data_IF_592702436068
#
_entry.id   IF_592702436068
#
_cell.length_a   1.000
_cell.length_b   1.000
_cell.length_c   1.000
_cell.angle_alpha   90.00
_cell.angle_beta   90.00
_cell.angle_gamma   90.00
#
_symmetry.space_group_name_H-M   'P 1'
#
loop_
_entity.id
_entity.type
_entity.pdbx_description
1 polymer ?
#
# COMPACT_ATOMS: atom_id res chain seq x y z
N UNK A 1 9.52 0.34 19.63
CA UNK A 1 10.05 1.91 18.91
C UNK A 1 10.25 1.29 17.90
N UNK A 2 10.54 2.60 16.88
CA UNK A 2 10.74 2.82 15.53
C UNK A 2 11.13 4.29 14.88
N UNK A 3 11.61 4.26 13.39
CA UNK A 3 12.08 6.03 13.27
C UNK A 3 10.88 6.76 13.24
N UNK A 4 9.45 6.56 13.63
CA UNK A 4 8.62 7.33 13.91
C UNK A 4 8.16 7.43 15.11
N UNK A 5 8.58 7.13 16.24
CA UNK A 5 8.18 7.19 17.74
C UNK A 5 8.46 8.61 17.96
N UNK A 6 7.83 9.04 18.98
CA UNK A 6 6.81 10.57 19.27
C UNK A 6 6.55 11.35 18.30
N UNK A 7 6.03 10.72 17.03
CA UNK A 7 5.40 11.39 16.25
C UNK A 7 3.74 10.94 16.58
N UNK A 8 2.92 11.72 16.47
CA UNK A 8 1.32 11.65 16.41
C UNK A 8 0.26 11.94 15.12
N UNK A 9 -0.36 11.28 15.32
CA UNK A 9 -1.05 11.02 13.98
C UNK A 9 -2.71 11.01 13.87
N UNK A 10 -3.25 11.76 13.50
CA UNK A 10 -4.48 11.60 13.54
C UNK A 10 -5.39 10.96 12.29
N UNK A 11 -6.25 10.12 12.32
CA UNK A 11 -6.64 9.59 11.41
C UNK A 11 -8.16 9.60 10.88
N UNK A 12 -8.72 10.14 10.11
CA UNK A 12 -10.43 9.89 10.09
C UNK A 12 -10.71 8.79 9.27
N UNK A 13 -11.44 8.00 9.89
CA UNK A 13 -11.93 6.47 9.37
C UNK A 13 -12.27 6.87 7.74
N UNK A 14 -11.48 6.12 6.88
CA UNK A 14 -11.14 5.54 5.57
C UNK A 14 -11.28 4.28 5.08
N UNK A 15 -11.23 4.45 4.09
CA UNK A 15 -11.00 2.68 3.44
C UNK A 15 -9.91 2.66 2.43
N UNK A 16 -9.51 1.53 2.39
CA UNK A 16 -8.27 1.46 1.20
C UNK A 16 -7.22 2.06 1.89
N UNK A 17 -6.51 3.36 0.97
CA UNK A 17 -5.33 3.89 1.25
C UNK A 17 -5.03 5.04 2.45
N UNK A 18 -6.32 5.40 2.54
CA UNK A 18 -6.25 6.14 3.65
C UNK A 18 -5.14 5.18 4.94
N UNK A 19 -6.12 3.85 5.62
CA UNK A 19 -5.86 3.40 6.14
C UNK A 19 -4.42 2.59 6.26
N UNK A 20 -4.17 2.20 4.85
CA UNK A 20 -2.75 1.58 4.59
C UNK A 20 -1.68 2.90 4.85
N UNK A 21 -2.17 3.91 4.38
CA UNK A 21 -0.80 5.20 4.83
C UNK A 21 -1.21 5.41 6.58
N UNK A 22 -2.10 5.10 7.24
CA UNK A 22 -1.85 5.04 8.58
C UNK A 22 -1.22 3.82 9.09
N UNK A 23 -1.28 2.69 8.31
CA UNK A 23 -0.77 1.05 8.50
C UNK A 23 0.63 1.66 8.81
N UNK A 24 1.09 2.14 7.55
CA UNK A 24 2.86 2.21 7.48
C UNK A 24 3.37 3.19 8.79
N UNK A 25 2.58 4.32 8.77
CA UNK A 25 3.23 5.48 10.04
C UNK A 25 3.26 4.67 11.31
N UNK A 26 1.90 3.83 11.18
CA UNK A 26 1.86 2.83 12.76
C UNK A 26 3.05 1.99 12.67
N UNK A 27 3.31 0.88 11.60
CA UNK A 27 4.50 0.30 12.29
C UNK A 27 5.85 0.77 12.50
N UNK A 28 6.07 1.71 11.89
CA UNK A 28 7.49 2.77 11.60
C UNK A 28 7.02 3.72 13.27
N UNK A 29 6.40 3.07 14.44
CA UNK A 29 6.20 3.71 15.77
C UNK A 29 5.67 5.32 15.80
N UNK A 30 4.80 5.51 14.63
CA UNK A 30 4.05 6.82 15.13
C UNK A 30 2.74 6.20 15.93
N UNK A 31 2.65 7.34 16.66
CA UNK A 31 1.13 7.17 17.63
C UNK A 31 -0.02 7.54 17.07
N UNK A 32 -0.64 6.50 16.49
CA UNK A 32 -1.96 6.45 15.34
C UNK A 32 -3.39 6.45 15.58
N UNK A 33 -3.83 7.41 16.35
CA UNK A 33 -5.09 7.33 16.62
C UNK A 33 -6.91 7.81 15.69
N UNK A 34 -6.92 6.85 15.35
CA UNK A 34 -7.91 6.20 14.26
C UNK A 34 -9.35 6.66 15.05
N UNK A 35 -9.79 7.99 14.15
CA UNK A 35 -11.58 8.76 14.76
C UNK A 35 -12.81 7.86 13.63
N UNK A 36 -13.23 6.88 14.50
CA UNK A 36 -13.90 6.07 13.76
C UNK A 36 -15.66 7.11 14.40
N UNK A 37 -16.17 6.65 13.28
CA UNK A 37 -17.83 7.23 13.34
C UNK A 37 -18.07 6.51 14.92
N UNK A 38 -18.98 7.55 15.51
CA UNK A 38 -19.23 7.19 17.07
C UNK A 38 -20.75 5.77 16.62
N UNK A 39 -21.35 6.01 15.49
CA UNK A 39 -22.38 4.94 15.18
C UNK A 39 -22.04 3.64 14.41
N UNK A 40 -20.60 3.49 14.31
CA UNK A 40 -19.75 2.51 14.31
C UNK A 40 -18.96 1.74 15.26
N UNK A 41 -19.56 2.22 16.76
CA UNK A 41 -18.96 1.89 17.91
C UNK A 41 -19.79 0.83 17.94
N UNK A 42 -19.80 -0.75 18.79
CA UNK A 42 -20.86 -1.58 19.11
C UNK A 42 -20.51 -2.52 20.59
N UNK A 43 -18.87 -1.93 20.62
CA UNK A 43 -17.77 -2.70 21.73
C UNK A 43 -17.54 -3.93 20.77
N UNK A 44 -16.63 -4.92 21.49
CA UNK A 44 -16.13 -5.60 21.39
C UNK A 44 -14.83 -6.19 22.53
N UNK A 45 -14.77 -7.30 22.32
CA UNK A 45 -13.82 -8.11 23.20
C UNK A 45 -11.89 -7.67 22.14
N UNK A 46 -11.39 -7.73 23.11
CA UNK A 46 -10.00 -6.81 22.99
C UNK A 46 -9.21 -8.50 22.72
N UNK A 47 -9.67 -9.13 23.52
CA UNK A 47 -8.70 -10.53 22.79
C UNK A 47 -9.58 -11.09 22.07
N UNK A 48 -10.45 -10.90 20.84
CA UNK A 48 -10.80 -11.20 20.07
C UNK A 48 -11.18 -9.68 18.87
N UNK A 49 -9.67 -9.89 18.32
CA UNK A 49 -9.49 -8.51 17.44
C UNK A 49 -10.10 -8.32 16.14
N UNK A 50 -10.63 -7.20 15.42
CA UNK A 50 -10.71 -7.37 14.13
C UNK A 50 -10.01 -8.01 13.19
N UNK A 51 -10.17 -8.70 11.90
CA UNK A 51 -9.42 -8.99 10.90
C UNK A 51 -8.95 -8.12 10.04
N UNK A 52 -9.26 -6.71 10.38
CA UNK A 52 -8.87 -5.90 9.09
C UNK A 52 -7.54 -5.54 8.91
N UNK A 53 -6.56 -5.91 8.94
CA UNK A 53 -5.02 -5.82 9.42
C UNK A 53 -4.18 -4.35 8.82
N UNK A 54 -4.87 -3.83 8.37
CA UNK A 54 -4.97 -2.47 7.48
C UNK A 54 -4.71 -1.56 9.15
N UNK A 55 -5.83 -2.08 9.99
CA UNK A 55 -6.18 -1.30 11.06
C UNK A 55 -4.95 -1.89 12.39
N UNK A 56 -4.00 -2.49 11.97
CA UNK A 56 -3.12 -2.68 13.11
C UNK A 56 -2.10 -1.73 13.38
N UNK A 57 -1.76 -1.90 14.95
CA UNK A 57 -1.08 -0.56 14.82
C UNK A 57 -1.50 0.62 15.84
N UNK A 58 -2.90 0.64 15.45
CA UNK A 58 -3.45 2.18 16.20
C UNK A 58 -4.27 2.25 17.24
N UNK A 59 -4.82 2.88 17.76
CA UNK A 59 -6.08 3.20 18.51
C UNK A 59 -7.38 3.90 18.10
N UNK A 60 -8.00 3.51 18.77
CA UNK A 60 -9.73 4.26 18.02
C UNK A 60 -10.22 4.45 19.37
N UNK A 61 -11.07 5.57 18.79
CA UNK A 61 -11.59 6.67 19.18
C UNK A 61 -13.21 6.88 18.15
N UNK A 62 -14.42 6.75 19.28
CA UNK A 62 -15.67 6.95 18.44
C UNK A 62 -15.70 8.18 18.70
N UNK A 63 -16.17 9.40 17.37
CA UNK A 63 -16.39 10.68 17.72
C UNK A 63 -17.70 10.59 16.33
N UNK A 64 -19.19 11.35 17.03
CA UNK A 64 -19.84 11.78 16.04
C UNK A 64 -19.55 13.10 15.53
N UNK A 65 -18.77 13.18 14.54
CA UNK A 65 -18.70 14.28 13.41
C UNK A 65 -19.41 15.45 12.76
N UNK A 66 -20.88 14.98 13.29
CA UNK A 66 -22.71 15.84 13.18
C UNK A 66 -22.64 16.77 14.38
N UNK A 67 -21.78 16.36 15.52
CA UNK A 67 -21.85 17.34 16.90
C UNK A 67 -20.95 18.13 16.45
N UNK A 68 -21.29 19.21 17.39
CA UNK A 68 -20.25 20.78 17.47
C UNK A 68 -19.14 19.99 18.36
N UNK A 69 -19.97 19.45 19.48
CA UNK A 69 -18.34 18.57 20.56
C UNK A 69 -17.86 17.81 19.89
N UNK A 70 -17.99 17.04 18.65
CA UNK A 70 -17.72 15.67 18.32
C UNK A 70 -16.35 16.70 17.49
N UNK A 71 -16.42 17.61 16.74
CA UNK A 71 -15.96 18.45 15.83
C UNK A 71 -14.94 19.27 17.14
N UNK A 72 -15.17 19.78 18.30
CA UNK A 72 -14.20 20.36 19.06
C UNK A 72 -13.43 18.95 19.54
N UNK A 73 -13.68 17.99 19.71
CA UNK A 73 -13.48 17.00 20.26
C UNK A 73 -12.10 16.32 19.07
N UNK A 74 -12.28 16.66 18.03
CA UNK A 74 -11.09 16.42 17.13
C UNK A 74 -10.25 17.20 16.62
N UNK A 75 -10.82 18.64 16.51
CA UNK A 75 -9.70 19.91 16.93
C UNK A 75 -9.19 19.70 18.39
N UNK A 76 -9.52 19.11 19.25
CA UNK A 76 -8.75 18.94 20.74
C UNK A 76 -7.49 18.01 19.87
N UNK A 77 -7.71 17.24 19.45
CA UNK A 77 -7.11 16.23 19.34
C UNK A 77 -5.82 16.27 18.18
N UNK A 78 -6.04 17.82 17.57
CA UNK A 78 -5.11 18.00 16.45
C UNK A 78 -4.24 19.04 16.98
N UNK A 79 -4.35 19.60 18.39
CA UNK A 79 -3.34 20.77 18.83
C UNK A 79 -2.05 19.76 19.02
N UNK A 80 -2.42 18.60 19.87
CA UNK A 80 -0.81 17.98 19.89
C UNK A 80 -0.56 16.54 19.03
N UNK A 81 -0.72 16.89 17.91
CA UNK A 81 -0.72 15.58 16.45
C UNK A 81 0.40 16.47 15.94
N UNK A 82 1.21 15.78 15.31
CA UNK A 82 2.18 16.44 14.09
C UNK A 82 1.61 16.46 12.78
N UNK A 83 0.61 15.31 12.44
CA UNK A 83 -0.36 15.10 11.36
C UNK A 83 -1.96 14.88 11.52
N UNK A 84 -2.97 15.00 10.25
CA UNK A 84 -4.03 14.48 10.20
C UNK A 84 -4.22 13.79 8.92
N UNK A 85 -4.94 13.09 8.67
CA UNK A 85 -5.47 12.33 7.17
C UNK A 85 -6.80 12.04 7.15
N UNK A 86 -7.18 12.39 6.07
CA UNK A 86 -8.36 12.02 5.78
C UNK A 86 -8.90 11.85 4.37
N UNK A 87 -9.49 10.69 3.77
CA UNK A 87 -9.98 10.17 2.51
C UNK A 87 -11.39 10.47 2.21
N UNK A 88 -12.16 12.06 2.21
CA UNK A 88 -13.26 12.28 1.99
C UNK A 88 -13.64 13.09 0.62
N UNK A 89 -13.99 13.36 -0.04
CA UNK A 89 -14.46 14.17 -0.98
C UNK A 89 -14.09 15.52 -1.15
N UNK A 90 -13.59 16.21 -1.65
CA UNK A 90 -13.43 17.56 -1.86
C UNK A 90 -14.67 17.80 -0.79
N UNK A 91 -14.11 19.04 -0.46
CA UNK A 91 -15.36 19.92 0.17
C UNK A 91 -15.94 19.48 1.84
N UNK A 92 -15.93 17.78 1.72
CA UNK A 92 -16.78 17.22 2.71
C UNK A 92 -15.97 17.67 3.85
N UNK A 93 -14.65 18.06 4.55
CA UNK A 93 -13.93 18.08 5.63
C UNK A 93 -14.43 19.56 6.21
N UNK A 94 -14.50 20.31 5.26
CA UNK A 94 -14.68 22.21 5.64
C UNK A 94 -15.72 21.85 6.49
N UNK A 95 -16.72 21.30 5.36
CA UNK A 95 -18.18 21.29 6.12
C UNK A 95 -18.89 20.51 7.41
N UNK A 96 -17.84 19.69 7.77
CA UNK A 96 -17.64 18.70 9.22
C UNK A 96 -16.74 20.28 10.27
N UNK A 97 -16.37 20.99 9.74
CA UNK A 97 -15.49 21.65 10.52
C UNK A 97 -14.34 21.30 11.13
N UNK A 98 -13.35 20.69 10.36
CA UNK A 98 -12.22 19.60 10.76
C UNK A 98 -11.55 19.51 9.23
N UNK A 99 -11.86 20.47 8.35
CA UNK A 99 -11.03 21.07 7.40
C UNK A 99 -9.43 21.35 7.40
N UNK A 100 -8.84 21.61 6.52
CA UNK A 100 -7.15 21.81 6.83
C UNK A 100 -6.86 23.41 7.53
N UNK A 101 -8.09 24.20 7.00
CA UNK A 101 -8.07 26.31 7.99
C UNK A 101 -8.04 25.65 9.01
N UNK A 102 -9.10 25.41 9.42
CA UNK A 102 -9.82 24.93 11.02
C UNK A 102 -8.44 23.98 11.85
N UNK A 103 -8.01 22.92 10.87
CA UNK A 103 -7.01 22.83 11.49
C UNK A 103 -5.75 23.07 12.05
N UNK A 104 -5.05 23.71 11.14
CA UNK A 104 -4.18 24.91 11.02
C UNK A 104 -4.13 25.97 11.87
N UNK A 105 -5.35 26.50 12.01
CA UNK A 105 -6.20 27.54 13.12
C UNK A 105 -5.42 26.98 14.58
N UNK A 106 -6.13 25.05 15.07
CA UNK A 106 -5.38 24.79 15.86
C UNK A 106 -4.05 24.95 16.04
N UNK A 107 -3.48 24.14 15.28
CA UNK A 107 -1.99 23.82 15.31
C UNK A 107 -1.02 24.00 13.69
N UNK A 108 -0.29 25.10 13.92
CA UNK A 108 -0.04 26.21 12.89
C UNK A 108 1.24 24.62 12.37
N UNK A 109 1.68 23.78 13.16
CA UNK A 109 2.52 23.21 12.40
C UNK A 109 2.42 21.84 12.04
N UNK A 110 0.70 21.40 12.13
CA UNK A 110 -0.23 20.15 11.56
C UNK A 110 0.40 20.00 9.76
N UNK A 111 0.76 19.05 9.95
CA UNK A 111 0.44 18.39 8.51
C UNK A 111 -0.68 17.76 7.71
N UNK A 112 -1.34 18.24 6.63
CA UNK A 112 -2.76 17.62 6.92
C UNK A 112 -2.60 16.52 5.57
N UNK A 113 -3.12 15.82 5.77
CA UNK A 113 -2.78 14.65 4.30
C UNK A 113 -4.25 14.18 3.68
N UNK A 114 -4.51 14.39 2.84
CA UNK A 114 -5.58 14.53 1.89
C UNK A 114 -5.43 13.29 0.71
N UNK A 115 -6.10 12.08 1.16
CA UNK A 115 -6.18 10.97 0.30
C UNK A 115 -7.43 11.00 -0.53
N UNK A 116 -7.20 11.41 -1.68
CA UNK A 116 -8.19 11.24 -3.07
C UNK A 116 -8.23 10.66 -4.16
N UNK A 117 -8.82 9.97 -4.65
CA UNK A 117 -8.58 9.35 -6.44
C UNK A 117 -8.77 10.16 -7.71
N UNK A 118 -8.76 11.40 -7.20
CA UNK A 118 -8.76 12.54 -8.68
C UNK A 118 -7.78 13.50 -8.24
N UNK A 119 -7.86 13.83 -6.87
CA UNK A 119 -7.11 15.09 -6.69
C UNK A 119 -8.22 16.18 -5.82
N UNK A 120 -7.48 17.30 -4.93
CA UNK A 120 -8.73 18.37 -4.93
C UNK A 120 -9.21 19.22 -6.09
N UNK A 121 -8.23 19.15 -6.72
CA UNK A 121 -9.15 19.68 -8.32
C UNK A 121 -9.16 19.04 -9.62
N UNK A 122 -9.30 19.58 -10.68
CA UNK A 122 -9.63 19.20 -11.72
C UNK A 122 -11.33 18.67 -12.15
N UNK A 123 -11.27 18.54 -13.80
CA UNK A 123 -12.63 17.78 -13.83
C UNK A 123 -13.52 16.62 -13.30
N UNK A 124 -12.82 15.49 -12.41
CA UNK A 124 -12.90 14.69 -11.71
C UNK A 124 -12.81 14.87 -10.64
N UNK A 125 -12.77 15.63 -9.55
CA UNK A 125 -12.87 15.99 -8.17
C UNK A 125 -13.78 15.73 -7.74
N UNK A 126 -15.20 16.14 -8.14
CA UNK A 126 -16.17 15.39 -7.72
C UNK A 126 -16.97 14.22 -8.09
N UNK A 127 -16.27 13.84 -8.77
CA UNK A 127 -16.82 12.33 -9.49
C UNK A 127 -16.20 11.89 -8.46
N UNK A 128 -17.40 10.31 -8.87
CA UNK A 128 -17.32 8.89 -7.82
C UNK A 128 -16.09 8.12 -8.71
N UNK A 129 -14.82 7.15 -7.89
CA UNK A 129 -14.28 6.34 -8.72
C UNK A 129 -13.73 5.11 -8.02
N UNK A 130 -12.94 4.61 -8.08
CA UNK A 130 -12.58 3.09 -6.99
C UNK A 130 -11.14 3.49 -7.75
N UNK A 131 -10.41 2.47 -6.66
CA UNK A 131 -8.90 2.12 -7.42
C UNK A 131 -8.84 1.58 -8.96
N UNK A 132 -9.51 1.29 -9.95
CA UNK A 132 -9.49 0.50 -11.29
C UNK A 132 -9.59 1.63 -11.96
N UNK A 133 -10.41 2.91 -11.79
CA UNK A 133 -10.36 3.86 -12.51
C UNK A 133 -9.20 5.05 -12.53
N UNK A 134 -8.26 5.28 -11.77
CA UNK A 134 -7.63 5.93 -11.04
C UNK A 134 -6.58 5.68 -11.90
N UNK A 135 -5.98 3.96 -12.15
CA UNK A 135 -4.68 3.29 -12.61
C UNK A 135 -5.24 3.23 -14.42
N UNK A 136 -6.79 3.63 -14.41
CA UNK A 136 -7.09 3.74 -15.78
C UNK A 136 -6.28 4.96 -16.56
N UNK A 137 -7.17 6.02 -15.52
CA UNK A 137 -6.17 7.67 -16.56
C UNK A 137 -5.12 7.35 -16.18
N UNK A 138 -4.51 7.10 -15.30
CA UNK A 138 -2.79 7.32 -15.44
C UNK A 138 -2.63 6.40 -16.37
N UNK A 139 -3.18 5.46 -16.95
CA UNK A 139 -2.27 4.77 -18.23
C UNK A 139 -2.06 3.63 -17.72
N UNK A 140 -1.51 3.21 -16.38
CA UNK A 140 -1.14 1.86 -15.48
C UNK A 140 -1.73 0.37 -16.35
N UNK A 141 -3.45 0.82 -16.11
CA UNK A 141 -4.02 -0.48 -15.95
C UNK A 141 -3.87 -1.22 -18.11
N UNK A 142 -3.66 -0.27 -18.91
CA UNK A 142 -3.50 -0.13 -20.51
C UNK A 142 -2.21 -1.47 -20.22
N UNK A 143 -1.07 -1.13 -19.54
CA UNK A 143 -0.26 -1.95 -19.53
C UNK A 143 0.01 -3.50 -18.79
N UNK A 144 -1.34 -3.65 -18.20
CA UNK A 144 -1.06 -5.13 -17.20
C UNK A 144 -1.62 -6.23 -17.95
N UNK A 145 -1.70 -6.58 -18.82
CA UNK A 145 -2.50 -8.40 -19.10
C UNK A 145 -1.45 -8.85 -20.13
N UNK A 146 -2.42 -10.09 -20.90
CA UNK A 146 -1.47 -10.89 -21.84
C UNK A 146 -2.00 -10.27 -23.60
N UNK A 147 -1.11 -9.88 -24.28
CA UNK A 147 -1.87 -9.30 -25.59
C UNK A 147 -2.92 -9.84 -26.28
N UNK A 148 -3.54 -9.11 -26.45
CA UNK A 148 -5.07 -9.91 -27.32
C UNK A 148 -5.80 -9.92 -26.75
N UNK A 149 -5.64 -9.79 -24.95
CA UNK A 149 -6.50 -10.17 -24.09
C UNK A 149 -7.11 -8.60 -23.44
N UNK A 150 -8.06 -8.49 -22.72
CA UNK A 150 -8.16 -7.27 -22.06
C UNK A 150 -7.82 -7.22 -20.75
N UNK A 151 -7.30 -5.78 -20.75
CA UNK A 151 -6.31 -5.25 -19.30
C UNK A 151 -6.67 -5.85 -18.30
N UNK A 152 -6.00 -6.28 -17.13
CA UNK A 152 -6.32 -6.95 -15.76
C UNK A 152 -6.15 -6.23 -14.93
N UNK A 153 -7.15 -6.11 -13.96
CA UNK A 153 -7.61 -5.09 -12.43
C UNK A 153 -5.94 -5.71 -11.76
N UNK A 154 -5.05 -5.01 -11.24
CA UNK A 154 -3.67 -6.12 -10.20
C UNK A 154 -3.59 -5.87 -9.22
N UNK A 155 -4.92 -6.45 -8.62
CA UNK A 155 -5.47 -5.86 -7.61
C UNK A 155 -5.77 -4.53 -7.07
N UNK A 156 -6.06 -3.88 -5.98
CA UNK A 156 -5.76 -2.06 -5.87
C UNK A 156 -4.11 -2.62 -4.92
N UNK A 157 -2.94 -2.96 -5.78
CA UNK A 157 -1.95 -2.69 -5.41
C UNK A 157 -1.67 -1.79 -6.06
N UNK A 158 -1.86 -1.36 -7.07
CA UNK A 158 -0.96 -0.26 -7.83
C UNK A 158 -2.01 1.18 -7.59
N UNK A 159 -3.22 1.49 -7.46
CA UNK A 159 -4.21 2.36 -7.44
C UNK A 159 -4.26 2.74 -5.88
N UNK A 160 -4.59 2.15 -5.02
CA UNK A 160 -5.11 2.41 -3.27
C UNK A 160 -3.64 2.15 -2.68
N UNK A 161 -2.78 1.18 -2.84
CA UNK A 161 -1.31 1.40 -1.74
C UNK A 161 -0.31 1.94 -2.75
N UNK A 162 0.03 1.56 -3.87
CA UNK A 162 1.08 2.11 -4.32
C UNK A 162 1.02 3.68 -4.63
N UNK A 163 0.00 3.88 -5.35
CA UNK A 163 -0.22 5.71 -5.66
C UNK A 163 -1.27 6.17 -5.18
N UNK A 164 -1.97 5.44 -3.64
CA UNK A 164 -2.19 6.47 -2.86
C UNK A 164 -1.38 6.18 -1.44
N UNK A 165 -2.06 5.06 -0.90
CA UNK A 165 -0.81 5.58 0.51
C UNK A 165 0.39 5.26 0.80
N UNK A 166 1.14 4.65 -0.44
CA UNK A 166 2.50 4.67 0.08
C UNK A 166 3.43 6.56 -0.59
N UNK A 167 2.14 6.87 -1.47
CA UNK A 167 2.92 8.46 -1.67
C UNK A 167 2.11 9.70 -0.38
N UNK A 168 0.97 9.29 -0.25
CA UNK A 168 0.41 9.68 1.35
C UNK A 168 1.62 9.30 1.90
N UNK A 169 1.44 8.43 2.68
CA UNK A 169 3.07 8.21 3.61
C UNK A 169 4.20 8.87 3.69
N UNK A 170 4.43 8.92 2.43
CA UNK A 170 5.93 9.95 1.86
C UNK A 170 5.80 11.27 2.16
N UNK A 171 4.28 11.52 1.64
CA UNK A 171 4.62 13.07 1.59
C UNK A 171 4.32 13.49 3.05
N UNK A 172 3.32 12.93 3.70
CA UNK A 172 3.34 13.19 5.35
C UNK A 172 4.30 13.15 6.06
N UNK A 173 5.57 12.07 5.60
CA UNK A 173 6.67 12.20 6.46
C UNK A 173 7.55 13.14 5.75
N UNK A 174 7.78 13.57 4.56
CA UNK A 174 8.56 15.03 4.03
C UNK A 174 7.39 15.88 4.81
N UNK A 175 6.57 16.44 4.92
CA UNK A 175 6.10 17.81 5.54
C UNK A 175 6.20 17.65 6.82
N UNK A 176 6.38 16.57 7.41
CA UNK A 176 6.63 16.78 9.30
C UNK A 176 8.07 16.84 9.22
N UNK A 177 9.25 16.21 8.23
CA UNK A 177 9.99 16.95 8.20
C UNK A 177 10.79 18.70 8.24
N UNK A 178 9.86 18.65 7.21
CA UNK A 178 9.85 20.23 7.00
C UNK A 178 9.30 21.21 8.47
N UNK A 179 8.24 20.52 8.54
CA UNK A 179 7.46 21.51 9.84
C UNK A 179 7.92 21.18 10.98
N UNK A 180 9.44 20.21 11.35
CA UNK A 180 10.03 20.33 12.28
C UNK A 180 10.95 21.61 12.07
N UNK A 181 11.39 21.81 11.31
CA UNK A 181 12.21 22.78 10.85
C UNK A 181 11.56 24.33 10.48
N UNK A 182 10.74 23.88 9.84
CA UNK A 182 10.31 25.66 9.89
C UNK A 182 9.06 26.02 10.86
N UNK A 183 8.64 25.28 11.74
CA UNK A 183 7.74 25.16 12.36
C UNK A 183 6.33 25.38 11.74
N UNK A 184 6.08 25.10 10.52
CA UNK A 184 5.00 25.07 9.77
C UNK A 184 4.12 24.14 9.07
N UNK A 185 2.94 23.53 9.21
CA UNK A 185 2.46 22.60 8.46
C UNK A 185 2.40 23.07 7.36
N UNK A 186 1.78 22.04 6.44
CA UNK A 186 1.37 22.29 4.91
C UNK A 186 0.11 21.04 5.00
N UNK A 187 -0.64 21.23 3.65
CA UNK A 187 -1.51 20.36 3.34
C UNK A 187 -0.67 19.32 2.49
N UNK A 188 -1.02 18.38 2.23
CA UNK A 188 -0.22 17.19 1.28
C UNK A 188 -1.79 16.62 0.54
N UNK A 189 -1.89 17.24 -0.60
CA UNK A 189 -2.66 16.48 -1.43
C UNK A 189 -2.47 15.13 -2.61
N UNK A 190 -2.32 14.16 -1.90
CA UNK A 190 -2.11 13.04 -2.62
C UNK A 190 -3.26 12.05 -3.25
N UNK A 191 -3.38 12.41 -4.68
CA UNK A 191 -4.14 11.67 -5.15
C UNK A 191 -3.66 10.69 -5.78
N UNK A 192 -4.66 9.62 -5.77
CA UNK A 192 -4.35 8.12 -6.39
C UNK A 192 -3.90 7.88 -8.06
N UNK A 193 -4.50 9.20 -8.97
CA UNK A 193 -4.20 9.47 -10.37
C UNK A 193 -2.64 9.54 -10.02
N UNK A 194 -2.65 10.62 -9.09
CA UNK A 194 -0.80 11.11 -9.56
C UNK A 194 0.07 10.22 -9.56
N UNK A 195 -0.05 9.79 -8.63
CA UNK A 195 0.78 8.60 -7.47
C UNK A 195 1.15 7.42 -8.60
N UNK A 196 -0.34 6.75 -9.20
CA UNK A 196 -0.43 5.69 -10.36
C UNK A 196 0.16 6.10 -11.52
N UNK A 197 -0.02 7.51 -11.68
CA UNK A 197 0.53 8.19 -12.97
C UNK A 197 2.43 8.00 -12.78
N UNK A 198 2.88 8.61 -11.42
CA UNK A 198 4.01 8.48 -10.99
C UNK A 198 4.63 6.94 -11.38
N UNK A 199 3.95 6.14 -10.68
CA UNK A 199 4.84 4.64 -10.49
C UNK A 199 5.50 4.42 -12.41
N UNK A 200 4.32 5.10 -13.09
CA UNK A 200 4.27 4.68 -14.51
C UNK A 200 5.73 5.63 -15.42
N UNK A 201 6.27 5.89 -14.26
CA UNK A 201 7.39 7.48 -15.03
C UNK A 201 8.34 6.28 -15.99
N UNK A 202 8.65 5.12 -15.55
CA UNK A 202 10.15 4.29 -16.43
C UNK A 202 9.74 4.43 -17.70
N UNK A 203 8.29 3.66 -18.07
CA UNK A 203 7.00 2.93 -19.17
C UNK A 203 7.18 4.61 -20.11
N UNK A 204 6.85 5.85 -19.74
CA UNK A 204 6.80 6.94 -20.65
C UNK A 204 8.10 7.28 -21.05
N UNK A 205 9.18 7.24 -19.87
CA UNK A 205 10.67 7.32 -20.66
C UNK A 205 10.94 6.25 -21.53
N UNK A 206 10.77 4.89 -21.41
CA UNK A 206 10.73 3.68 -22.45
C UNK A 206 9.77 4.44 -23.90
N UNK A 207 8.63 4.46 -23.60
CA UNK A 207 7.55 5.18 -24.85
C UNK A 207 8.31 6.22 -25.84
N UNK A 208 9.01 7.57 -24.67
CA UNK A 208 9.72 8.64 -25.67
C UNK A 208 10.87 7.91 -26.08
N UNK A 209 11.85 7.29 -25.82
CA UNK A 209 12.77 6.48 -26.43
C UNK A 209 12.18 5.21 -27.73
N UNK A 210 11.24 5.29 -27.69
CA UNK A 210 10.97 3.75 -28.98
C UNK A 210 11.41 2.76 -28.71
N UNK A 211 11.80 2.87 -27.03
CA UNK A 211 11.62 1.09 -26.47
C UNK A 211 10.46 0.27 -25.59
N UNK A 212 9.07 0.78 -26.21
CA UNK A 212 7.97 0.27 -25.78
C UNK A 212 7.11 0.44 -26.90
N UNK A 213 6.23 -0.42 -26.85
CA UNK A 213 4.92 -0.77 -27.78
C UNK A 213 3.51 -0.15 -27.16
N UNK A 214 2.91 1.14 -27.78
CA UNK A 214 1.45 0.87 -26.15
C UNK A 214 0.49 -0.29 -26.61
N UNK A 215 1.06 -1.23 -27.24
CA UNK A 215 0.63 -2.80 -27.36
C UNK A 215 0.96 -3.41 -26.24
N UNK A 216 0.00 -4.01 -25.60
CA UNK A 216 0.05 -5.04 -24.41
C UNK A 216 0.99 -6.17 -24.36
N UNK A 217 1.37 -6.57 -23.76
CA UNK A 217 2.04 -7.79 -24.08
C UNK A 217 2.81 -8.26 -25.24
N UNK A 218 3.82 -7.23 -25.40
CA UNK A 218 4.94 -6.95 -26.89
C UNK A 218 5.77 -6.40 -26.18
N UNK A 219 5.89 -6.16 -25.13
CA UNK A 219 7.29 -5.43 -24.23
C UNK A 219 8.23 -6.61 -23.47
N UNK A 220 9.16 -6.24 -23.28
CA UNK A 220 10.27 -6.94 -21.49
C UNK A 220 9.68 -6.90 -20.79
N UNK A 221 9.22 -5.75 -20.51
CA UNK A 221 8.10 -6.29 -18.55
C UNK A 221 6.82 -6.18 -18.92
N UNK A 222 5.98 -6.34 -19.64
CA UNK A 222 4.89 -6.99 -19.64
C UNK A 222 3.83 -8.44 -20.33
N UNK A 223 5.37 -9.34 -20.12
CA UNK A 223 4.94 -10.67 -20.73
C UNK A 223 5.03 -11.03 -21.99
N UNK A 224 5.67 -10.13 -22.60
CA UNK A 224 5.99 -10.18 -24.21
C UNK A 224 7.44 -10.83 -24.50
N UNK A 225 8.31 -10.83 -23.63
CA UNK A 225 9.38 -11.74 -23.57
C UNK A 225 9.56 -12.98 -23.06
N UNK A 226 10.43 -14.16 -23.54
CA UNK A 226 10.13 -15.28 -23.07
C UNK A 226 11.03 -15.13 -21.98
N UNK A 227 12.68 -14.73 -21.74
CA UNK A 227 13.30 -14.42 -20.58
C UNK A 227 12.35 -13.50 -19.13
N UNK A 228 11.20 -13.21 -19.34
CA UNK A 228 10.57 -12.22 -18.30
C UNK A 228 9.03 -12.06 -18.47
N UNK A 229 8.97 -13.74 -17.46
CA UNK A 229 7.49 -14.26 -17.70
C UNK A 229 6.98 -15.16 -16.67
N UNK A 230 6.18 -15.71 -16.48
CA UNK A 230 5.47 -17.00 -15.72
C UNK A 230 5.30 -17.79 -16.66
N UNK A 231 5.27 -19.26 -15.90
CA UNK A 231 5.18 -20.23 -17.01
C UNK A 231 4.36 -21.38 -15.91
N UNK A 232 3.67 -22.16 -16.92
CA UNK A 232 3.07 -22.94 -15.66
C UNK A 232 4.14 -24.24 -15.62
N UNK A 233 3.91 -25.33 -14.82
CA UNK A 233 4.89 -26.22 -14.80
C UNK A 233 3.87 -27.36 -14.87
N UNK A 234 4.63 -28.84 -14.56
CA UNK A 234 3.93 -30.24 -15.04
C UNK A 234 2.43 -30.61 -13.77
N UNK A 235 2.62 -29.95 -13.01
CA UNK A 235 1.92 -29.99 -11.94
C UNK A 235 0.92 -28.37 -12.17
N UNK A 236 0.63 -28.00 -12.48
CA UNK A 236 -0.42 -26.92 -12.81
C UNK A 236 -0.15 -25.52 -11.97
N UNK A 237 0.72 -25.78 -11.65
CA UNK A 237 1.81 -24.43 -11.02
C UNK A 237 2.51 -23.88 -11.87
N UNK A 238 2.63 -22.63 -11.17
CA UNK A 238 4.10 -21.27 -11.75
C UNK A 238 5.13 -21.80 -11.77
N UNK A 239 6.01 -20.93 -12.37
CA UNK A 239 7.42 -20.35 -11.76
C UNK A 239 7.13 -18.57 -12.62
N UNK A 240 8.48 -18.36 -11.97
CA UNK A 240 8.65 -16.76 -12.32
C UNK A 240 10.19 -17.15 -13.03
N UNK A 241 10.33 -16.61 -13.77
CA UNK A 241 11.45 -15.85 -14.64
C UNK A 241 11.56 -14.68 -15.21
N UNK A 242 13.19 -14.21 -14.58
CA UNK A 242 13.25 -12.50 -14.72
C UNK A 242 15.18 -12.28 -15.39
N UNK A 243 15.14 -13.38 -16.02
CA UNK A 243 16.66 -12.88 -16.16
C UNK A 243 16.92 -11.74 -17.40
N UNK A 244 17.20 -10.80 -17.40
CA UNK A 244 17.25 -9.92 -18.07
C UNK A 244 18.61 -9.42 -18.88
N UNK A 245 19.21 -9.44 -17.84
CA UNK A 245 21.35 -9.28 -18.30
C UNK A 245 21.10 -10.71 -19.05
N UNK A 246 22.16 -10.58 -20.34
CA UNK A 246 22.58 -11.05 -21.37
C UNK A 246 23.66 -12.51 -20.60
N UNK A 247 24.10 -12.20 -18.91
CA UNK A 247 24.61 -13.33 -18.17
C UNK A 247 24.09 -14.11 -17.08
N UNK A 248 22.55 -13.72 -16.92
CA UNK A 248 21.62 -14.42 -16.34
C UNK A 248 21.06 -15.32 -17.41
N UNK A 249 20.91 -14.68 -18.29
CA UNK A 249 19.94 -15.22 -19.38
C UNK A 249 20.55 -16.80 -20.30
N UNK A 250 22.31 -16.28 -20.14
CA UNK A 250 23.62 -17.96 -20.13
C UNK A 250 23.16 -18.74 -19.24
N UNK A 251 22.96 -18.31 -18.15
CA UNK A 251 22.86 -19.28 -17.00
C UNK A 251 21.76 -20.36 -16.90
N UNK A 252 20.51 -19.32 -17.05
CA UNK A 252 19.47 -20.13 -17.27
C UNK A 252 19.10 -20.79 -18.81
N UNK A 253 20.13 -20.90 -19.89
CA UNK A 253 20.69 -21.38 -21.14
C UNK A 253 21.06 -22.44 -21.03
N UNK A 254 21.96 -22.71 -19.67
CA UNK A 254 23.10 -23.59 -19.63
C UNK A 254 21.88 -24.85 -18.64
N UNK A 255 21.17 -24.54 -17.51
CA UNK A 255 20.78 -24.93 -16.87
C UNK A 255 19.36 -25.75 -17.08
N UNK A 256 19.08 -25.25 -18.90
CA UNK A 256 17.52 -25.64 -19.49
C UNK A 256 18.05 -26.45 -20.81
N UNK A 257 19.19 -26.61 -20.95
CA UNK A 257 20.06 -27.21 -22.59
C UNK A 257 19.16 -26.65 -23.52
N UNK A 258 19.07 -24.98 -23.08
CA UNK A 258 18.66 -24.30 -24.56
C UNK A 258 19.69 -23.63 -25.25
N UNK A 259 20.88 -24.64 -26.11
CA UNK A 259 21.89 -24.58 -26.63
C UNK A 259 21.71 -23.95 -28.21
N UNK A 260 20.75 -24.09 -29.15
CA UNK A 260 20.33 -24.06 -29.97
C UNK A 260 20.72 -22.30 -30.44
N UNK A 261 21.40 -21.82 -31.89
CA UNK A 261 20.99 -20.64 -32.05
C UNK A 261 20.01 -20.29 -32.32
N UNK A 262 18.71 -19.85 -31.92
CA UNK A 262 17.79 -19.16 -32.10
C UNK A 262 16.88 -18.81 -30.83
N UNK A 263 18.31 -19.12 -29.80
CA UNK A 263 18.46 -18.67 -28.24
C UNK A 263 19.15 -17.13 -28.11
N UNK A 264 20.16 -17.12 -29.37
CA UNK A 264 21.02 -16.34 -29.04
C UNK A 264 20.64 -14.66 -29.24
N UNK A 265 19.88 -14.63 -30.28
CA UNK A 265 19.04 -13.46 -29.80
C UNK A 265 17.71 -12.95 -29.34
N UNK A 266 19.26 -12.81 -28.04
CA UNK A 266 17.82 -12.25 -26.89
C UNK A 266 16.70 -11.64 -26.76
N UNK A 267 17.10 -10.37 -27.58
CA UNK A 267 16.22 -9.18 -27.51
C UNK A 267 16.21 -8.96 -28.77
N UNK A 268 15.62 -10.13 -29.54
CA UNK A 268 14.79 -9.65 -31.12
C UNK A 268 13.69 -10.15 -30.76
N UNK A 269 12.65 -8.72 -31.03
CA UNK A 269 11.17 -9.15 -30.41
C UNK A 269 10.57 -10.11 -31.46
N UNK A 270 11.15 -9.95 -32.75
CA UNK A 270 10.04 -11.46 -33.67
C UNK A 270 10.11 -12.43 -33.02
N UNK A 271 11.33 -13.23 -32.79
CA UNK A 271 11.42 -14.50 -32.30
C UNK A 271 10.56 -14.49 -30.88
N UNK A 272 10.23 -13.85 -29.98
CA UNK A 272 9.88 -13.76 -28.96
C UNK A 272 8.43 -14.69 -28.80
N UNK A 273 7.80 -14.73 -29.77
CA UNK A 273 6.33 -15.52 -29.41
C UNK A 273 6.80 -16.83 -29.92
N UNK A 274 7.34 -17.28 -30.57
CA UNK A 274 8.45 -18.17 -30.63
C UNK A 274 8.89 -19.21 -29.36
N UNK A 275 9.79 -18.74 -29.04
CA UNK A 275 10.54 -18.89 -27.86
C UNK A 275 9.68 -18.87 -26.71
N UNK A 276 9.11 -18.10 -26.16
CA UNK A 276 7.87 -18.57 -25.52
C UNK A 276 7.07 -19.64 -25.51
N UNK A 277 6.85 -20.13 -26.53
CA UNK A 277 6.16 -21.55 -26.65
C UNK A 277 7.09 -22.31 -26.43
N UNK A 278 8.30 -22.48 -26.78
CA UNK A 278 9.84 -23.61 -26.42
C UNK A 278 10.03 -23.80 -25.28
N UNK A 279 10.07 -22.04 -24.52
CA UNK A 279 10.18 -22.44 -23.35
C UNK A 279 9.13 -23.17 -22.12
N UNK A 280 8.22 -22.18 -22.45
CA UNK A 280 6.62 -23.23 -21.51
C UNK A 280 6.60 -24.66 -22.01
N UNK A 281 7.07 -25.26 -23.29
CA UNK A 281 7.48 -26.97 -23.62
C UNK A 281 8.29 -27.52 -22.36
N UNK A 282 9.46 -26.61 -22.71
CA UNK A 282 10.63 -27.14 -21.50
C UNK A 282 10.20 -27.07 -20.12
N UNK A 283 9.80 -26.07 -19.55
CA UNK A 283 9.06 -25.66 -18.13
C UNK A 283 8.19 -26.61 -17.61
N UNK A 284 7.23 -27.01 -18.89
CA UNK A 284 6.27 -27.98 -18.52
C UNK A 284 6.20 -29.45 -18.19
N UNK A 285 7.80 -29.96 -18.34
CA UNK A 285 8.46 -30.97 -18.32
C UNK A 285 9.07 -30.99 -16.78
N UNK A 286 8.58 -30.86 -16.18
CA UNK A 286 8.78 -30.53 -14.51
C UNK A 286 7.67 -30.13 -13.36
N UNK A 287 7.95 -31.03 -12.61
CA UNK A 287 6.71 -30.20 -11.70
C UNK A 287 7.66 -28.48 -11.12
N UNK A 288 6.64 -27.95 -10.08
CA UNK A 288 7.10 -26.65 -9.50
C UNK A 288 8.38 -26.87 -8.50
N UNK A 289 8.40 -28.11 -8.05
CA UNK A 289 9.25 -28.58 -6.87
C UNK A 289 10.86 -29.12 -7.64
N UNK A 290 10.68 -29.40 -8.63
CA UNK A 290 11.85 -30.06 -9.21
C UNK A 290 12.77 -28.83 -10.27
N UNK A 291 11.74 -27.93 -10.05
CA UNK A 291 12.46 -26.21 -10.80
C UNK A 291 12.94 -25.69 -9.68
N UNK A 292 12.70 -25.31 -8.33
CA UNK A 292 13.10 -25.20 -7.37
C UNK A 292 14.65 -26.00 -7.01
N UNK A 293 14.52 -27.00 -7.37
CA UNK A 293 15.80 -28.00 -6.95
C UNK A 293 16.89 -27.37 -7.46
N UNK A 294 16.74 -27.14 -9.18
CA UNK A 294 17.55 -26.63 -9.85
C UNK A 294 17.43 -25.38 -10.00
N UNK A 295 17.08 -24.12 -9.71
CA UNK A 295 17.43 -23.03 -10.19
C UNK A 295 17.30 -22.25 -8.69
N UNK A 296 16.32 -22.40 -7.58
CA UNK A 296 16.49 -21.96 -6.49
C UNK A 296 18.49 -21.47 -6.28
N UNK A 297 18.44 -20.10 -6.07
CA UNK A 297 19.47 -20.20 -4.66
C UNK A 297 20.61 -19.43 -6.33
N UNK A 298 20.04 -19.64 -7.75
CA UNK A 298 21.44 -19.49 -8.82
C UNK A 298 20.29 -18.05 -9.50
N UNK A 299 21.92 -17.54 -10.75
CA UNK A 299 21.75 -16.60 -11.00
C UNK A 299 20.69 -16.37 -12.17
N UNK A 300 19.59 -17.26 -12.56
CA UNK A 300 18.68 -17.51 -13.54
C UNK A 300 17.64 -16.33 -13.44
N UNK A 301 17.40 -15.75 -11.99
CA UNK A 301 16.41 -15.01 -12.19
C UNK A 301 14.85 -15.56 -11.52
N UNK A 302 14.97 -16.79 -11.26
CA UNK A 302 13.79 -17.45 -10.74
C UNK A 302 13.22 -17.65 -9.11
N UNK A 303 11.95 -17.55 -9.37
CA UNK A 303 11.33 -18.13 -8.18
C UNK A 303 9.94 -19.07 -8.30
N UNK A 304 9.37 -19.66 -7.54
CA UNK A 304 8.10 -20.59 -7.50
C UNK A 304 7.26 -19.21 -7.27
N UNK A 305 6.07 -19.53 -8.36
CA UNK A 305 4.77 -18.38 -7.62
C UNK A 305 4.03 -18.72 -6.69
N UNK A 306 4.05 -18.29 -5.48
CA UNK A 306 3.35 -18.81 -4.39
C UNK A 306 1.94 -18.36 -3.91
N UNK A 307 1.48 -19.02 -3.45
CA UNK A 307 0.15 -18.74 -2.75
C UNK A 307 0.11 -17.69 -1.76
N UNK A 308 -1.26 -17.26 -0.77
CA UNK A 308 -1.14 -16.66 0.48
C UNK A 308 -0.67 -17.60 1.53
N UNK A 309 -1.07 -19.27 1.44
CA UNK A 309 -0.53 -20.15 2.63
C UNK A 309 0.52 -20.72 2.40
N UNK A 310 1.49 -20.49 1.06
CA UNK A 310 2.75 -21.54 0.70
C UNK A 310 3.57 -19.93 1.29
N UNK A 311 3.37 -18.83 0.62
CA UNK A 311 4.36 -17.51 1.23
C UNK A 311 4.66 -17.40 2.50
N UNK A 312 4.50 -17.40 3.61
CA UNK A 312 4.70 -17.33 4.84
C UNK A 312 5.79 -18.40 5.21
N UNK A 313 5.48 -20.09 4.26
CA UNK A 313 6.12 -20.88 5.30
C UNK A 313 7.44 -21.50 4.41
N UNK A 314 7.66 -20.52 3.27
CA UNK A 314 9.23 -20.93 1.99
C UNK A 314 10.35 -20.34 2.95
N UNK A 315 11.44 -21.05 2.96
CA UNK A 315 12.63 -20.94 3.36
C UNK A 315 13.05 -19.39 3.54
N UNK A 316 13.20 -18.66 2.49
CA UNK A 316 13.35 -17.20 2.22
C UNK A 316 12.55 -16.43 3.23
N UNK A 317 11.68 -16.64 3.38
CA UNK A 317 10.54 -15.47 3.49
C UNK A 317 10.68 -15.89 5.52
N UNK A 318 10.20 -17.42 5.76
CA UNK A 318 10.95 -17.97 7.29
C UNK A 318 12.47 -16.97 8.17
N UNK A 319 13.32 -17.32 7.00
CA UNK A 319 14.51 -16.87 7.59
C UNK A 319 14.81 -15.24 7.55
N UNK A 320 14.20 -14.54 6.64
CA UNK A 320 13.81 -13.05 6.74
C UNK A 320 12.75 -12.95 7.65
N UNK A 321 12.01 -13.42 8.20
CA UNK A 321 10.60 -13.16 9.04
C UNK A 321 9.75 -11.95 8.33
N UNK A 322 9.86 -12.53 7.28
CA UNK A 322 9.07 -11.60 5.98
C UNK A 322 7.49 -11.59 6.63
N UNK A 323 6.71 -12.02 7.02
CA UNK A 323 5.23 -12.48 7.88
C UNK A 323 5.64 -12.62 9.35
N UNK A 324 4.65 -12.46 10.55
CA UNK A 324 4.92 -12.14 11.37
C UNK A 324 3.15 -12.68 11.85
N UNK A 325 3.18 -13.67 13.27
CA UNK A 325 1.43 -14.02 13.56
C UNK A 325 1.07 -13.18 14.57
N UNK A 326 0.55 -12.65 14.47
CA UNK A 326 -0.13 -11.49 15.44
C UNK A 326 -1.62 -11.50 15.75
N UNK A 327 -2.12 -11.74 17.04
CA UNK A 327 -3.71 -12.20 17.43
C UNK A 327 -4.18 -13.67 16.47
N UNK A 328 -2.89 -14.14 16.56
CA UNK A 328 -3.55 -15.80 15.49
C UNK A 328 -3.91 -15.40 13.97
N UNK A 329 -2.97 -14.35 13.34
CA UNK A 329 -3.36 -13.99 12.24
C UNK A 329 -1.76 -13.68 11.60
N UNK A 330 -1.52 -14.68 10.67
CA UNK A 330 -0.17 -14.73 10.05
C UNK A 330 -0.27 -13.28 9.07
N UNK A 331 0.72 -12.22 8.66
CA UNK A 331 0.38 -11.30 8.28
C UNK A 331 1.78 -10.43 8.07
N UNK A 332 2.03 -9.69 6.66
CA UNK A 332 3.12 -9.00 6.58
C UNK A 332 3.64 -8.45 7.52
N UNK A 333 5.12 -8.87 7.69
CA UNK A 333 5.98 -7.79 9.12
C UNK A 333 5.72 -6.01 7.85
N UNK A 334 6.40 -5.71 9.21
CA UNK A 334 6.64 -4.12 8.76
C UNK A 334 7.71 -3.70 7.74
N UNK A 335 7.60 -3.00 7.07
CA UNK A 335 8.46 -2.65 5.63
C UNK A 335 8.72 -1.33 5.82
N UNK A 336 9.80 -0.61 5.38
CA UNK A 336 11.46 -1.48 5.05
C UNK A 336 12.06 -1.53 6.64
N UNK A 337 12.85 -2.39 6.31
CA UNK A 337 13.54 -2.62 7.59
C UNK A 337 14.96 -1.65 7.87
N UNK A 338 14.86 -1.58 9.16
CA UNK A 338 16.09 -0.25 9.11
C UNK A 338 16.88 -1.04 10.60
N UNK A 339 17.87 -0.72 10.30
CA UNK A 339 19.20 -1.44 10.97
C UNK A 339 19.26 -0.97 12.67
N UNK A 340 18.76 0.23 13.13
CA UNK A 340 18.78 0.30 14.18
C UNK A 340 17.21 0.88 14.98
N UNK A 341 16.38 1.34 14.21
CA UNK A 341 15.45 1.43 14.75
C UNK A 341 14.24 0.67 14.27
N UNK A 342 14.22 -0.68 13.96
CA UNK A 342 13.09 -1.78 13.51
C UNK A 342 11.61 -1.39 13.47
N UNK A 343 11.15 -1.38 12.81
CA UNK A 343 9.57 -1.24 12.84
C UNK A 343 8.85 -2.12 13.53
N UNK A 344 7.81 -2.22 14.02
CA UNK A 344 6.80 -3.05 14.77
C UNK A 344 5.58 -3.15 14.75
N UNK A 345 5.41 -4.09 14.13
CA UNK A 345 3.24 -4.21 14.78
C UNK A 345 3.10 -4.23 16.25
N UNK A 346 3.00 -2.97 16.61
CA UNK A 346 2.54 -2.90 18.35
C UNK A 346 1.20 -3.64 19.02
N UNK A 347 0.06 -3.23 18.29
CA UNK A 347 -1.11 -3.52 18.43
C UNK A 347 -1.77 -4.41 17.20
N UNK A 348 -2.19 -5.19 17.61
CA UNK A 348 -3.71 -5.96 16.51
C UNK A 348 -4.74 -4.54 16.55
N UNK A 349 -5.58 -5.11 15.11
CA UNK A 349 -6.60 -3.99 15.17
C UNK A 349 -7.35 -3.44 16.21
N UNK A 350 -7.91 -2.20 16.43
CA UNK A 350 -9.23 -1.67 17.41
C UNK A 350 -10.02 -2.32 16.86
N UNK A 351 -11.31 -2.91 17.97
CA UNK A 351 -12.69 -2.40 17.81
C UNK A 351 -12.83 -0.52 17.75
N UNK A 352 -13.90 -0.51 16.90
CA UNK A 352 -14.52 0.95 16.75
C UNK A 352 -14.39 1.58 18.05
N UNK A 353 -13.77 2.55 18.78
CA UNK A 353 -14.00 3.22 20.43
C UNK A 353 -13.23 2.61 21.05
N UNK A 354 -12.53 1.41 20.60
CA UNK A 354 -12.14 0.97 21.91
C UNK A 354 -11.61 1.42 22.68
N UNK A 355 -10.75 2.37 22.40
CA UNK A 355 -10.01 3.23 22.89
C UNK A 355 -10.33 4.62 23.60
N UNK A 356 -11.76 4.76 23.18
CA UNK A 356 -12.12 6.33 23.46
C UNK A 356 -11.61 7.23 24.87
N UNK A 357 -12.21 6.40 25.98
CA UNK A 357 -11.48 7.09 27.21
C UNK A 357 -10.62 7.24 27.47
N UNK A 358 -9.30 6.16 27.46
CA UNK A 358 -7.98 6.06 27.09
C UNK A 358 -7.75 7.66 26.62
N UNK A 359 -7.70 7.87 25.44
CA UNK A 359 -7.70 8.85 24.22
C UNK A 359 -8.25 10.41 25.01
N UNK A 360 -9.42 10.16 25.42
CA UNK A 360 -9.88 11.71 25.62
C UNK A 360 -9.46 11.86 27.14
N UNK A 361 -9.07 10.96 28.04
CA UNK A 361 -8.10 11.45 29.47
C UNK A 361 -6.98 12.00 29.43
N UNK A 362 -6.35 11.28 28.08
CA UNK A 362 -4.95 11.99 27.62
C UNK A 362 -4.97 13.70 27.35
N UNK A 363 -6.61 13.85 26.50
CA UNK A 363 -6.56 14.87 26.07
C UNK A 363 -6.96 16.38 27.55
N UNK A 364 -6.99 15.54 28.83
CA UNK A 364 -6.94 15.93 30.18
C UNK A 364 -8.35 16.29 30.49
N UNK A 365 -9.19 15.54 30.03
CA UNK A 365 -10.50 15.36 30.52
C UNK A 365 -10.75 14.15 31.89
N UNK A 366 -11.68 15.13 32.67
CA UNK A 366 -11.91 14.02 33.56
C UNK A 366 -12.93 13.09 33.57
N UNK A 367 -13.26 12.10 34.40
CA UNK A 367 -14.04 11.23 34.15
C UNK A 367 -15.94 11.56 33.96
N UNK A 368 -16.16 12.80 34.69
CA UNK A 368 -17.43 13.52 34.43
C UNK A 368 -17.09 14.09 33.16
N UNK A 369 -16.44 14.72 32.47
CA UNK A 369 -16.12 15.30 31.43
C UNK A 369 -16.67 14.32 30.33
N UNK A 370 -16.11 13.13 30.48
CA UNK A 370 -16.02 12.01 29.33
C UNK A 370 -17.59 11.36 29.59
N UNK A 371 -18.18 11.20 30.72
CA UNK A 371 -19.89 10.95 30.67
C UNK A 371 -20.57 11.63 30.10
N UNK A 372 -20.31 13.06 30.05
CA UNK A 372 -20.92 14.21 30.21
C UNK A 372 -20.75 14.18 28.73
N UNK A 373 -19.73 13.83 27.51
CA UNK A 373 -19.44 14.01 26.23
C UNK A 373 -20.28 12.32 25.43
N UNK A 374 -20.12 11.18 26.38
CA UNK A 374 -20.97 10.31 25.86
C UNK A 374 -22.58 10.66 25.88
N UNK A 375 -23.73 11.01 26.83
CA UNK A 375 -24.45 11.31 27.22
C UNK A 375 -25.35 12.01 26.05
N UNK A 376 -24.29 13.21 25.36
CA UNK A 376 -24.88 14.09 24.52
C UNK A 376 -24.45 13.52 23.01
N UNK A 377 -23.61 12.36 22.89
CA UNK A 377 -23.71 11.52 22.27
C UNK A 377 -22.81 11.50 21.12
N UNK A 378 -22.10 13.12 21.61
CA UNK A 378 -20.43 13.62 21.11
C UNK A 378 -19.72 12.24 20.69
N UNK A 379 -19.29 11.32 21.74
CA UNK A 379 -18.38 10.35 21.54
C UNK A 379 -19.64 8.96 21.80
N UNK A 380 -18.25 8.06 21.57
CA UNK A 380 -19.45 6.26 21.93
C UNK A 380 -17.79 5.78 22.35
#
# INVERSE_FOLDING_TARGET
MGPLTGIRVIEIAGIGPGPFCAMMLADMGADVVRVDRASAVRGGDPDHPPRDLLNRGRRSVGIDLKSSEGVETVLSLVEGADGLLEGFRPGVAERLGIGPEDCLARNRSLVYGRMTGWGQDGPYAAAAGHDLNYIALAGALHGIGRQGEAPVPPLNLVGDFGGGGMYLAYGMVCAMLEARTSGRGQVVDAAMVDGAASLMTAFFGMAGSGFWSDERGTNMLDTGAHFYNVYETADGRYISLGPIEPQFYAELRERLGLHGPEWDPQMDRSGWPELKEKLAAVIAQRTRDEWCELLEGTDTCFAPVLSLAEAPEHAHNRERETFAEVAGIVQPGPAPRFSRTPGAIRRPPPHAGQHTDEILAELGLDAAAIAERRESGAVA
#
